data_IF_974841192014
#
_entry.id   IF_974841192014
#
_cell.length_a   1.000
_cell.length_b   1.000
_cell.length_c   1.000
_cell.angle_alpha   90.00
_cell.angle_beta   90.00
_cell.angle_gamma   90.00
#
_symmetry.space_group_name_H-M   'P 1'
#
loop_
_entity.id
_entity.type
_entity.pdbx_description
1 polymer ?
#
# COMPACT_ATOMS: atom_id res chain seq x y z
N UNK A 1 -3.54 21.86 -7.11
CA UNK A 1 -2.86 20.65 -6.68
C UNK A 1 -1.66 20.58 -6.32
N UNK A 2 -1.27 20.22 -5.34
CA UNK A 2 0.28 20.31 -4.71
C UNK A 2 1.08 19.36 -5.26
N UNK A 3 1.69 19.03 -6.14
CA UNK A 3 2.49 18.14 -6.64
C UNK A 3 3.86 18.32 -6.34
N UNK A 4 4.20 17.52 -4.89
CA UNK A 4 5.48 17.14 -4.57
C UNK A 4 6.30 16.96 -5.60
N UNK A 5 8.01 17.84 -5.62
CA UNK A 5 8.95 17.48 -6.90
C UNK A 5 9.21 16.19 -6.55
N UNK A 6 9.53 15.10 -7.38
CA UNK A 6 9.78 14.06 -7.19
C UNK A 6 11.85 13.75 -7.25
N UNK A 7 11.82 13.12 -5.73
CA UNK A 7 13.41 13.76 -5.59
C UNK A 7 14.21 12.20 -6.81
N UNK A 8 14.16 12.67 -7.98
CA UNK A 8 14.79 11.85 -8.81
C UNK A 8 15.61 11.44 -8.75
N UNK A 9 17.11 12.62 -7.97
CA UNK A 9 18.39 12.17 -7.94
C UNK A 9 19.13 11.92 -6.67
N UNK A 10 18.06 11.31 -5.40
CA UNK A 10 18.51 11.04 -4.21
C UNK A 10 17.99 9.42 -3.89
N UNK A 11 19.03 8.67 -3.10
CA UNK A 11 19.03 7.50 -2.32
C UNK A 11 17.49 7.78 -1.56
N UNK A 12 16.89 6.73 -1.53
CA UNK A 12 15.68 6.62 -0.80
C UNK A 12 16.03 6.73 0.20
N UNK A 13 15.49 7.77 0.92
CA UNK A 13 15.74 8.01 2.87
C UNK A 13 14.44 7.94 3.51
N UNK A 14 13.15 7.89 2.42
CA UNK A 14 11.84 7.14 3.31
C UNK A 14 11.75 5.75 3.19
N UNK A 15 11.67 5.03 3.78
CA UNK A 15 11.55 3.58 3.47
C UNK A 15 10.72 2.74 4.14
N UNK A 16 9.80 1.69 3.51
CA UNK A 16 9.35 0.84 4.03
C UNK A 16 9.60 0.13 5.64
N UNK A 17 9.25 0.47 6.80
CA UNK A 17 9.66 -0.59 7.54
C UNK A 17 10.04 -1.87 7.70
N UNK A 18 8.89 -2.85 6.84
CA UNK A 18 9.30 -3.87 6.41
C UNK A 18 10.17 -4.60 5.71
N UNK A 19 10.30 -3.49 4.84
CA UNK A 19 11.32 -3.27 3.31
C UNK A 19 12.72 -3.61 4.16
N UNK A 20 12.98 -2.19 4.92
CA UNK A 20 14.32 -2.08 5.61
C UNK A 20 14.58 -3.30 6.65
N UNK A 21 13.67 -3.59 7.57
CA UNK A 21 14.05 -4.85 8.47
C UNK A 21 14.59 -5.88 7.35
N UNK A 22 13.61 -6.73 6.28
CA UNK A 22 13.97 -7.28 5.91
C UNK A 22 15.14 -7.64 4.68
N UNK A 23 15.65 -6.01 4.38
CA UNK A 23 16.72 -5.88 3.48
C UNK A 23 18.04 -5.47 4.49
N UNK A 24 17.92 -5.58 6.17
CA UNK A 24 18.94 -5.47 6.84
C UNK A 24 19.43 -6.82 7.20
N UNK A 25 18.11 -7.91 7.64
CA UNK A 25 18.47 -9.68 7.64
C UNK A 25 19.13 -9.74 6.58
N UNK A 26 18.70 -9.49 5.05
CA UNK A 26 19.00 -10.24 4.08
C UNK A 26 20.79 -10.31 4.15
N UNK A 27 21.66 -9.58 4.88
CA UNK A 27 22.90 -9.41 5.29
C UNK A 27 24.08 -9.88 3.90
N UNK A 28 23.56 -8.59 3.15
CA UNK A 28 24.63 -8.84 1.64
C UNK A 28 25.96 -9.22 2.04
N UNK A 29 26.38 -9.86 1.24
CA UNK A 29 28.10 -10.35 1.37
C UNK A 29 28.79 -9.95 -0.45
N UNK A 30 30.32 -10.14 0.09
CA UNK A 30 31.04 -9.59 -0.98
C UNK A 30 31.01 -11.12 -1.79
N UNK A 31 30.49 -10.17 -3.47
CA UNK A 31 30.20 -11.68 -4.59
C UNK A 31 29.10 -11.73 -5.06
N UNK A 32 27.62 -11.48 -3.59
CA UNK A 32 26.47 -11.82 -3.81
C UNK A 32 25.78 -10.91 -4.96
N UNK A 33 25.12 -11.61 -6.10
CA UNK A 33 24.56 -11.14 -7.22
C UNK A 33 23.30 -10.15 -6.91
N UNK A 34 23.33 -9.17 -7.18
CA UNK A 34 21.81 -8.17 -6.93
C UNK A 34 21.27 -7.79 -8.19
N UNK A 35 20.60 -6.52 -7.95
CA UNK A 35 19.61 -6.01 -8.98
C UNK A 35 18.96 -4.81 -8.25
N UNK A 36 19.59 -3.26 -8.66
CA UNK A 36 18.90 -2.49 -8.30
C UNK A 36 18.06 -1.81 -9.75
N UNK A 37 16.41 -0.80 -9.33
CA UNK A 37 16.03 -0.03 -10.16
C UNK A 37 16.96 0.94 -10.29
N UNK A 38 16.95 1.56 -11.44
CA UNK A 38 16.90 3.13 -12.13
C UNK A 38 16.06 3.12 -12.75
N UNK A 39 15.30 4.73 -12.64
CA UNK A 39 14.70 5.19 -12.99
C UNK A 39 15.23 5.70 -14.68
N UNK A 40 14.45 5.59 -15.66
CA UNK A 40 15.22 6.31 -16.64
C UNK A 40 15.28 7.75 -17.05
N UNK A 41 15.66 8.71 -17.65
CA UNK A 41 15.65 9.89 -18.59
C UNK A 41 14.60 10.15 -19.08
N UNK A 42 14.49 9.40 -20.25
CA UNK A 42 13.63 9.52 -21.14
C UNK A 42 12.17 9.13 -21.77
N UNK A 43 11.24 8.27 -20.54
CA UNK A 43 10.36 7.58 -20.49
C UNK A 43 10.02 7.63 -19.16
N UNK A 44 8.62 7.74 -18.71
CA UNK A 44 7.90 7.47 -17.08
C UNK A 44 8.01 5.51 -17.28
N UNK A 45 9.20 5.49 -16.57
CA UNK A 45 9.38 4.50 -16.47
C UNK A 45 11.16 3.90 -15.84
N UNK A 46 11.72 2.97 -15.51
CA UNK A 46 12.69 2.72 -15.31
C UNK A 46 12.85 0.99 -15.94
N UNK A 47 14.41 0.58 -15.35
CA UNK A 47 15.20 -0.63 -15.58
C UNK A 47 15.77 -1.17 -14.68
N UNK A 48 16.13 -2.84 -14.30
CA UNK A 48 16.37 -3.34 -13.72
C UNK A 48 18.36 -3.48 -14.08
N UNK A 49 19.00 -2.69 -12.93
CA UNK A 49 20.55 -3.23 -13.21
C UNK A 49 20.79 -4.05 -12.45
N UNK A 50 21.61 -5.33 -13.13
CA UNK A 50 21.81 -6.20 -12.20
C UNK A 50 23.50 -6.22 -12.01
N UNK A 51 23.95 -6.45 -10.95
CA UNK A 51 25.29 -6.33 -10.61
C UNK A 51 25.96 -7.20 -9.52
N UNK A 52 26.96 -6.79 -9.15
CA UNK A 52 28.09 -7.82 -7.91
C UNK A 52 28.11 -7.06 -7.15
N UNK A 53 27.44 -7.51 -5.77
CA UNK A 53 28.68 -6.92 -4.63
C UNK A 53 30.04 -6.81 -4.18
N UNK A 54 30.72 -5.67 -4.56
CA UNK A 54 32.28 -5.82 -4.50
C UNK A 54 32.88 -5.24 -3.37
N UNK A 55 31.94 -4.59 -2.50
CA UNK A 55 32.68 -3.95 -1.38
C UNK A 55 31.61 -3.73 -0.21
N UNK A 56 31.86 -3.73 0.84
CA UNK A 56 31.04 -3.49 2.10
C UNK A 56 31.79 -2.56 2.95
N UNK A 57 31.35 -0.82 3.15
CA UNK A 57 32.08 -0.28 3.95
C UNK A 57 30.97 0.65 4.51
N UNK A 58 31.24 1.25 5.56
CA UNK A 58 30.25 2.24 5.26
C UNK A 58 30.77 3.59 5.01
N UNK A 59 29.47 4.61 4.77
CA UNK A 59 29.49 5.58 3.57
C UNK A 59 30.79 6.70 4.54
N UNK A 60 30.57 7.28 6.00
CA UNK A 60 31.28 8.03 6.41
C UNK A 60 32.43 7.23 7.87
N UNK A 61 33.10 7.49 8.28
CA UNK A 61 34.02 7.17 9.54
C UNK A 61 32.87 7.68 10.81
N UNK A 62 32.40 8.74 10.57
CA UNK A 62 31.85 9.36 11.79
C UNK A 62 30.49 8.62 11.95
N UNK A 63 30.10 7.76 11.25
CA UNK A 63 28.70 6.79 11.50
C UNK A 63 29.26 5.24 11.02
N UNK A 64 29.93 4.79 11.41
CA UNK A 64 30.74 3.46 11.02
C UNK A 64 29.46 2.17 11.10
N UNK A 65 28.47 2.60 12.19
CA UNK A 65 27.24 1.69 11.93
C UNK A 65 26.17 1.63 10.90
N UNK A 66 26.18 2.94 10.12
CA UNK A 66 25.00 3.12 9.34
C UNK A 66 25.08 2.10 8.28
N UNK A 67 24.37 1.86 7.92
CA UNK A 67 23.20 0.94 7.12
C UNK A 67 23.73 1.84 5.72
N UNK A 68 23.66 2.99 5.59
CA UNK A 68 23.03 4.15 4.32
C UNK A 68 24.28 3.81 3.63
N UNK A 69 24.44 3.62 2.07
CA UNK A 69 25.23 3.23 1.23
C UNK A 69 26.22 2.64 1.58
N UNK A 70 26.22 1.48 2.00
CA UNK A 70 27.12 0.56 2.84
C UNK A 70 27.82 -0.34 1.51
N UNK A 71 27.08 -0.57 0.94
CA UNK A 71 27.31 -2.07 -0.36
C UNK A 71 27.62 -1.23 -1.37
N UNK A 72 28.80 -1.68 -1.68
CA UNK A 72 29.30 -1.32 -3.23
C UNK A 72 29.15 -2.13 -4.34
N UNK A 73 28.39 -2.07 -5.31
CA UNK A 73 27.75 -2.55 -6.45
C UNK A 73 28.79 -2.21 -7.49
N UNK A 74 29.06 -3.44 -8.23
CA UNK A 74 29.73 -3.63 -9.52
C UNK A 74 29.09 -3.74 -10.55
N UNK A 75 27.99 -3.10 -11.50
CA UNK A 75 26.84 -3.23 -12.40
C UNK A 75 27.62 -4.09 -13.64
N UNK A 76 27.30 -4.60 -13.92
CA UNK A 76 27.29 -5.77 -15.61
C UNK A 76 27.76 -4.63 -17.07
N UNK A 77 27.15 -3.26 -16.34
CA UNK A 77 26.78 -2.61 -18.00
C UNK A 77 28.34 -1.92 -17.90
N UNK A 78 28.63 -0.85 -17.35
CA UNK A 78 29.53 -0.26 -17.51
C UNK A 78 30.75 -0.65 -16.29
N UNK A 79 30.76 -1.51 -15.45
CA UNK A 79 31.86 -2.00 -14.59
C UNK A 79 32.25 -0.86 -13.59
N UNK A 80 31.29 -0.08 -13.56
CA UNK A 80 31.38 1.38 -12.30
C UNK A 80 30.99 0.53 -11.06
N UNK A 81 31.72 1.18 -10.13
CA UNK A 81 30.91 1.19 -8.65
C UNK A 81 30.06 1.88 -8.13
N UNK A 82 29.24 1.75 -7.92
CA UNK A 82 27.92 2.71 -7.20
C UNK A 82 27.77 2.12 -5.57
N UNK A 83 27.59 2.87 -5.10
CA UNK A 83 27.32 2.91 -3.20
C UNK A 83 25.76 2.60 -3.48
N UNK A 84 25.46 1.40 -2.82
CA UNK A 84 23.99 1.29 -2.60
C UNK A 84 23.92 1.33 -1.09
N UNK A 85 22.31 1.37 -0.64
CA UNK A 85 21.54 0.60 0.76
C UNK A 85 21.16 -0.09 0.51
N UNK A 86 20.72 -1.13 1.89
CA UNK A 86 20.47 -2.44 1.66
C UNK A 86 19.43 -2.49 1.24
N UNK A 87 18.29 -1.60 1.26
CA UNK A 87 17.21 -1.84 1.19
C UNK A 87 16.53 -1.55 -0.09
N UNK A 88 17.34 -0.74 -1.50
CA UNK A 88 17.63 -0.21 -2.75
C UNK A 88 18.11 -1.87 -3.74
N UNK A 89 18.82 -2.89 -3.10
CA UNK A 89 19.12 -3.84 -3.78
C UNK A 89 18.10 -5.07 -3.29
N UNK A 90 17.88 -6.19 -5.04
CA UNK A 90 16.74 -7.10 -4.83
C UNK A 90 17.80 -8.14 -5.22
N UNK A 91 17.47 -9.54 -4.89
CA UNK A 91 18.15 -10.51 -5.51
C UNK A 91 18.00 -10.95 -6.60
N UNK A 92 18.97 -11.75 -7.80
CA UNK A 92 18.86 -11.75 -9.16
C UNK A 92 18.43 -13.17 -8.72
N UNK A 93 17.25 -13.55 -9.53
CA UNK A 93 16.64 -14.93 -9.94
C UNK A 93 15.20 -14.77 -8.75
N UNK A 94 14.29 -16.45 -9.08
CA UNK A 94 13.56 -16.72 -8.10
C UNK A 94 13.96 -17.50 -6.85
N UNK A 95 14.80 -16.43 -6.19
CA UNK A 95 15.25 -16.93 -4.50
C UNK A 95 13.54 -17.09 -3.96
N UNK A 96 13.12 -18.32 -3.47
CA UNK A 96 11.80 -18.71 -2.99
C UNK A 96 11.15 -17.45 -2.09
N UNK A 97 12.10 -16.28 -1.43
CA UNK A 97 11.81 -15.02 -0.40
C UNK A 97 12.13 -13.99 -1.04
N UNK A 98 11.76 -13.40 -1.85
CA UNK A 98 11.72 -11.76 -2.42
C UNK A 98 10.50 -11.09 -1.77
N UNK A 99 11.58 -10.16 -0.76
CA UNK A 99 10.35 -9.25 0.03
C UNK A 99 9.06 -9.09 -0.75
N UNK A 100 7.74 -9.50 -0.25
CA UNK A 100 6.70 -9.39 -0.51
C UNK A 100 5.93 -7.89 0.22
N UNK A 101 5.53 -6.82 -0.20
CA UNK A 101 4.90 -5.77 0.40
C UNK A 101 4.04 -6.26 1.03
N UNK A 102 3.68 -6.07 2.61
CA UNK A 102 3.11 -6.60 3.48
C UNK A 102 1.37 -6.27 3.10
N UNK A 103 0.22 -7.66 2.78
CA UNK A 103 -0.45 -7.57 2.33
C UNK A 103 -1.82 -8.38 3.27
N UNK A 104 -2.91 -8.29 3.64
CA UNK A 104 -3.64 -9.32 3.90
C UNK A 104 -3.53 -10.74 3.41
N UNK A 105 -3.85 -11.50 3.65
CA UNK A 105 -3.86 -13.24 3.57
C UNK A 105 -4.94 -13.07 1.84
N UNK A 106 -4.24 -13.62 1.38
CA UNK A 106 -4.98 -13.34 -0.41
C UNK A 106 -6.67 -14.05 -0.41
N UNK A 107 -6.40 -15.15 0.65
CA UNK A 107 -7.92 -15.89 0.60
C UNK A 107 -9.25 -15.19 1.37
N UNK A 108 -8.31 -14.41 2.38
CA UNK A 108 -9.32 -13.35 3.25
C UNK A 108 -9.55 -12.11 2.05
N UNK A 109 -8.89 -11.74 1.21
CA UNK A 109 -8.87 -10.58 0.57
C UNK A 109 -9.89 -10.51 -0.59
N UNK A 110 -9.38 -11.70 -1.40
CA UNK A 110 -10.87 -12.26 -2.46
C UNK A 110 -11.87 -12.34 -1.27
N UNK A 111 -12.43 -13.17 -0.37
CA UNK A 111 -13.89 -13.52 0.40
C UNK A 111 -14.04 -12.09 0.65
N UNK A 112 -13.23 -11.20 1.14
CA UNK A 112 -14.26 -9.57 1.19
C UNK A 112 -14.27 -9.18 0.23
N UNK A 113 -13.59 -9.37 -1.28
CA UNK A 113 -14.38 -8.55 -2.46
C UNK A 113 -14.97 -9.38 -2.39
N UNK A 114 -14.95 -10.64 -2.98
CA UNK A 114 -16.70 -11.43 -2.92
C UNK A 114 -17.78 -10.99 -2.61
N UNK A 115 -17.92 -10.45 -1.38
CA UNK A 115 -19.09 -10.10 -0.54
C UNK A 115 -19.12 -8.72 -0.90
N UNK A 116 -18.41 -8.02 -0.71
CA UNK A 116 -18.57 -6.59 -1.35
C UNK A 116 -19.13 -6.51 -2.45
N UNK A 117 -18.24 -7.20 -3.80
CA UNK A 117 -19.35 -7.06 -4.79
C UNK A 117 -20.87 -7.36 -4.74
N UNK A 118 -21.01 -8.79 -4.40
CA UNK A 118 -22.14 -9.41 -3.88
C UNK A 118 -23.36 -7.74 -2.82
N UNK A 119 -22.53 -7.42 -2.19
CA UNK A 119 -23.64 -6.49 -1.24
C UNK A 119 -23.49 -5.17 -2.18
N UNK A 120 -22.65 -4.76 -3.53
CA UNK A 120 -22.59 -3.75 -4.43
C UNK A 120 -24.31 -4.30 -5.16
N UNK A 121 -24.19 -5.46 -5.94
CA UNK A 121 -25.26 -6.28 -6.72
C UNK A 121 -26.75 -5.90 -6.10
N UNK A 122 -26.86 -6.19 -4.76
CA UNK A 122 -27.51 -6.38 -3.92
C UNK A 122 -28.28 -4.90 -3.63
N UNK A 123 -27.24 -4.08 -3.48
CA UNK A 123 -27.89 -2.65 -3.34
C UNK A 123 -28.61 -1.87 -4.77
N UNK A 124 -27.85 -2.59 -5.95
CA UNK A 124 -28.43 -1.96 -7.47
C UNK A 124 -29.67 -2.69 -7.55
N UNK A 125 -30.19 -4.34 -7.17
CA UNK A 125 -31.25 -4.58 -7.35
C UNK A 125 -32.43 -4.17 -6.26
N UNK A 126 -32.07 -3.89 -5.10
CA UNK A 126 -32.77 -3.57 -4.08
C UNK A 126 -32.80 -2.05 -3.82
N UNK A 127 -33.62 -1.14 -4.31
CA UNK A 127 -33.20 0.04 -3.97
C UNK A 127 -32.93 1.04 -3.26
N UNK A 128 -31.50 0.57 -3.15
CA UNK A 128 -30.33 0.76 -1.94
C UNK A 128 -30.48 0.66 -0.88
N UNK A 129 -30.93 -0.89 -0.49
CA UNK A 129 -31.04 -1.44 0.72
C UNK A 129 -30.49 -1.08 2.30
N UNK A 130 -29.24 -0.73 1.84
CA UNK A 130 -28.31 -0.98 2.24
C UNK A 130 -27.47 1.20 2.68
N UNK A 131 -28.30 1.51 1.49
CA UNK A 131 -27.31 2.70 1.54
C UNK A 131 -26.31 3.69 0.93
N UNK A 132 -25.87 2.05 0.10
CA UNK A 132 -24.44 2.02 -0.66
C UNK A 132 -24.09 2.91 -1.41
N UNK A 133 -24.88 3.18 -2.82
CA UNK A 133 -25.20 3.69 -3.67
C UNK A 133 -24.87 4.98 -3.37
N UNK A 134 -25.97 5.64 -2.77
CA UNK A 134 -26.17 6.83 -2.42
C UNK A 134 -24.92 7.36 -1.29
N UNK A 135 -24.44 6.49 -0.45
CA UNK A 135 -22.90 7.00 0.38
C UNK A 135 -21.67 7.37 -0.45
N UNK A 136 -21.56 6.24 -1.62
CA UNK A 136 -20.65 6.95 -2.82
C UNK A 136 -20.90 7.47 -3.50
N UNK A 137 -22.16 8.37 -3.97
CA UNK A 137 -22.70 9.27 -4.38
C UNK A 137 -22.22 11.17 -3.36
N UNK A 138 -22.51 10.28 -2.03
CA UNK A 138 -22.40 11.27 -1.55
C UNK A 138 -20.74 12.02 -0.76
N UNK A 139 -20.23 10.95 -0.62
CA UNK A 139 -18.09 10.66 -0.54
C UNK A 139 -17.67 12.10 -1.71
N UNK A 140 -18.49 11.80 -3.01
CA UNK A 140 -17.86 13.05 -3.95
C UNK A 140 -18.38 14.42 -3.80
N UNK A 141 -19.46 14.79 -2.96
CA UNK A 141 -19.68 16.02 -2.71
C UNK A 141 -18.84 17.03 -1.76
N UNK A 142 -18.91 18.04 -2.55
CA UNK A 142 -18.11 19.43 -1.43
C UNK A 142 -18.29 19.38 0.02
N UNK A 143 -19.31 18.79 0.24
CA UNK A 143 -20.04 19.64 1.63
C UNK A 143 -19.58 18.13 2.34
N UNK A 144 -19.38 17.10 1.42
CA UNK A 144 -18.87 15.79 2.73
C UNK A 144 -17.50 15.91 2.40
N UNK A 145 -16.57 16.19 1.89
CA UNK A 145 -15.79 16.20 1.51
C UNK A 145 -14.85 17.47 2.67
N UNK A 146 -15.20 18.57 2.84
CA UNK A 146 -14.89 19.37 3.44
C UNK A 146 -15.11 19.15 5.08
N UNK A 147 -16.47 18.26 5.59
CA UNK A 147 -16.34 17.83 6.71
C UNK A 147 -15.73 16.40 7.38
N UNK A 148 -15.42 15.75 6.43
CA UNK A 148 -14.96 14.75 6.81
C UNK A 148 -13.58 14.77 5.86
N UNK A 149 -12.13 14.44 6.96
CA UNK A 149 -10.91 14.94 6.80
C UNK A 149 -10.39 13.02 6.38
N UNK A 150 -11.17 11.82 6.42
CA UNK A 150 -11.27 10.92 5.67
C UNK A 150 -12.28 10.42 5.24
N UNK A 151 -12.23 10.58 3.74
CA UNK A 151 -13.49 9.93 3.31
C UNK A 151 -13.58 8.31 2.30
N UNK A 152 -14.33 7.82 3.39
CA UNK A 152 -14.52 6.54 2.78
C UNK A 152 -15.42 5.92 2.71
N UNK A 153 -15.82 5.44 1.52
CA UNK A 153 -16.46 4.90 0.93
C UNK A 153 -16.34 3.00 0.40
N UNK A 154 -17.49 2.99 -0.20
CA UNK A 154 -17.59 1.20 -0.46
C UNK A 154 -16.36 0.93 -1.57
N UNK A 155 -16.51 1.94 -2.78
CA UNK A 155 -15.75 1.92 -3.81
C UNK A 155 -14.37 2.36 -3.50
N UNK A 156 -13.94 3.30 -2.24
CA UNK A 156 -12.82 3.49 -2.11
C UNK A 156 -11.96 2.17 -1.21
N UNK A 157 -12.88 1.13 -0.58
CA UNK A 157 -12.15 0.40 0.15
C UNK A 157 -12.14 -1.06 -0.45
N UNK A 158 -12.78 -1.17 -1.51
CA UNK A 158 -12.75 -2.04 -2.61
C UNK A 158 -11.58 -2.10 -3.56
N UNK A 159 -11.62 -0.26 -3.93
CA UNK A 159 -10.30 -0.23 -4.89
C UNK A 159 -9.10 -0.66 -3.63
N UNK A 160 -8.61 -0.33 -2.71
CA UNK A 160 -7.77 -0.60 -1.57
C UNK A 160 -7.52 -2.16 -1.41
N UNK A 161 -8.36 -3.11 -1.36
CA UNK A 161 -8.35 -4.24 -1.30
C UNK A 161 -7.69 -4.75 -2.58
N UNK A 162 -8.34 -4.27 -4.09
CA UNK A 162 -7.65 -5.18 -5.80
C UNK A 162 -6.77 -4.73 -5.35
N UNK A 163 -5.82 -3.40 -5.25
CA UNK A 163 -4.26 -3.06 -5.01
C UNK A 163 -3.63 -3.28 -3.82
N UNK A 164 -4.01 -4.50 -3.27
CA UNK A 164 -3.23 -4.70 -1.65
C UNK A 164 -2.56 -3.98 -0.70
N UNK A 165 -3.62 -2.39 -1.09
CA UNK A 165 -3.18 -1.75 0.36
C UNK A 165 -3.04 -2.04 1.60
N UNK A 166 -4.29 -2.70 2.19
CA UNK A 166 -4.36 -3.14 3.16
C UNK A 166 -3.25 -4.57 3.55
N UNK A 167 -2.39 -4.37 4.82
CA UNK A 167 -1.71 -4.78 5.08
C UNK A 167 -2.08 -6.08 6.84
N UNK A 168 -3.31 -5.49 7.31
CA UNK A 168 -3.99 -6.37 8.47
C UNK A 168 -5.24 -6.42 7.89
N UNK A 169 -6.45 -7.29 8.85
CA UNK A 169 -7.64 -7.22 8.65
C UNK A 169 -8.53 -6.21 9.24
N UNK A 170 -7.58 -5.73 10.37
CA UNK A 170 -7.83 -4.63 11.18
C UNK A 170 -7.52 -3.33 10.41
N UNK A 171 -6.70 -2.93 9.64
CA UNK A 171 -6.96 -1.73 8.62
C UNK A 171 -8.25 -1.43 8.03
N UNK A 172 -8.71 -3.03 7.36
CA UNK A 172 -10.08 -2.43 6.42
C UNK A 172 -10.97 -2.44 7.39
N UNK A 173 -11.21 -3.36 8.31
CA UNK A 173 -12.27 -3.01 9.82
C UNK A 173 -12.40 -1.62 9.92
N UNK A 174 -10.86 -1.06 10.43
CA UNK A 174 -10.75 0.38 10.46
C UNK A 174 -11.44 1.39 9.80
N UNK A 175 -11.27 1.14 8.19
CA UNK A 175 -11.34 1.77 7.31
C UNK A 175 -13.46 1.83 7.28
N UNK A 176 -13.72 0.33 7.53
CA UNK A 176 -14.94 0.08 7.45
C UNK A 176 -16.01 1.04 8.27
N UNK A 177 -15.33 0.97 9.75
CA UNK A 177 -15.80 1.82 10.59
C UNK A 177 -15.96 2.90 10.77
N UNK A 178 -14.86 3.93 10.26
CA UNK A 178 -14.30 5.12 9.99
C UNK A 178 -15.92 5.91 9.45
N UNK A 179 -15.90 4.61 7.76
CA UNK A 179 -16.98 4.92 6.69
C UNK A 179 -18.58 5.09 7.31
N UNK A 180 -18.75 4.01 8.06
CA UNK A 180 -20.06 4.21 8.81
C UNK A 180 -20.23 5.42 10.25
N UNK A 181 -18.80 5.84 10.96
CA UNK A 181 -19.05 6.74 11.69
C UNK A 181 -19.48 8.17 10.58
N UNK A 182 -18.76 8.04 9.66
CA UNK A 182 -19.31 9.48 8.74
C UNK A 182 -20.41 9.11 8.24
N UNK A 183 -21.24 8.44 7.68
CA UNK A 183 -22.34 8.16 6.90
C UNK A 183 -23.33 8.34 8.12
N UNK A 184 -23.06 7.87 9.64
CA UNK A 184 -24.36 8.53 10.14
C UNK A 184 -24.44 9.94 10.92
N UNK A 185 -23.00 10.40 10.94
CA UNK A 185 -22.53 11.71 11.55
C UNK A 185 -23.36 13.05 10.37
N UNK A 186 -23.05 12.36 9.14
CA UNK A 186 -23.40 13.19 7.67
C UNK A 186 -25.41 12.96 7.56
N UNK A 187 -25.64 11.91 8.06
CA UNK A 187 -26.95 11.48 7.80
C UNK A 187 -27.85 11.16 8.61
N UNK A 188 -27.53 12.25 9.84
CA UNK A 188 -28.12 12.04 10.81
C UNK A 188 -29.66 12.95 10.81
N UNK A 189 -30.41 13.40 10.03
CA UNK A 189 -31.53 14.81 9.81
C UNK A 189 -32.01 13.13 9.18
N UNK A 190 -31.58 12.39 8.23
CA UNK A 190 -32.65 11.39 7.09
C UNK A 190 -32.64 10.04 8.57
N UNK A 191 -34.00 10.07 8.48
CA UNK A 191 -34.45 8.70 9.30
C UNK A 191 -34.65 7.70 8.49
N UNK A 192 -34.58 7.76 7.01
CA UNK A 192 -34.58 6.68 6.16
C UNK A 192 -32.79 6.17 6.09
N UNK A 193 -32.42 6.97 5.41
CA UNK A 193 -31.27 6.57 5.55
C UNK A 193 -30.23 6.08 6.95
N UNK A 194 -30.80 6.44 7.96
CA UNK A 194 -30.01 6.12 9.04
C UNK A 194 -30.08 4.64 9.30
N UNK A 195 -31.75 3.89 8.86
CA UNK A 195 -31.71 2.57 9.12
C UNK A 195 -30.89 1.79 8.29
N UNK A 196 -30.60 2.71 6.83
CA UNK A 196 -30.11 2.01 5.94
C UNK A 196 -28.50 1.41 6.27
N UNK A 197 -28.09 2.41 6.49
CA UNK A 197 -26.78 2.74 7.55
C UNK A 197 -26.44 1.91 8.36
N UNK A 198 -27.51 1.56 9.41
CA UNK A 198 -27.51 0.78 10.18
C UNK A 198 -27.35 -0.79 9.77
N UNK A 199 -27.91 -0.73 8.52
CA UNK A 199 -28.20 -1.96 8.46
C UNK A 199 -26.55 -2.36 7.49
N UNK A 200 -25.86 -1.66 6.65
CA UNK A 200 -24.98 -1.47 6.58
C UNK A 200 -23.80 -2.08 7.74
N UNK A 201 -23.83 -1.09 8.44
CA UNK A 201 -23.11 -1.18 9.89
C UNK A 201 -23.12 -2.92 10.33
N UNK A 202 -24.80 -4.04 10.51
CA UNK A 202 -24.89 -4.64 11.16
C UNK A 202 -24.43 -6.18 9.95
N UNK A 203 -24.21 -5.78 8.63
CA UNK A 203 -23.64 -6.56 7.26
C UNK A 203 -21.73 -6.33 7.52
N UNK A 204 -21.75 -5.17 7.88
CA UNK A 204 -20.15 -5.07 7.95
C UNK A 204 -19.60 -6.16 8.90
N UNK A 205 -20.46 -6.04 10.52
CA UNK A 205 -19.91 -6.71 11.81
C UNK A 205 -20.09 -8.36 11.15
N UNK A 206 -20.88 -8.66 10.80
CA UNK A 206 -21.50 -9.89 9.85
C UNK A 206 -20.37 -10.58 9.46
N UNK A 207 -20.03 -9.74 8.38
CA UNK A 207 -18.86 -10.03 7.53
C UNK A 207 -17.39 -10.24 8.35
N UNK A 208 -17.08 -9.20 9.07
CA UNK A 208 -15.96 -9.35 9.83
C UNK A 208 -15.83 -10.48 10.75
N UNK A 209 -17.29 -10.65 11.36
CA UNK A 209 -16.94 -12.07 12.50
C UNK A 209 -17.07 -13.24 11.70
N UNK A 210 -17.17 -13.48 10.14
CA UNK A 210 -17.39 -14.55 9.80
C UNK A 210 -16.11 -15.31 9.07
N UNK A 211 -14.85 -14.10 9.00
CA UNK A 211 -13.42 -14.13 8.58
C UNK A 211 -12.25 -14.49 9.31
#
# INVERSE_FOLDING_TARGET
>A
MITLPELVNFPDFLVERTRYEAAIERNWTLRDKCKVWWKNDVQDGGSWWEGRVSGVKPKSSDFPDSPWEKYIIQYKNDGSGHSHSPWELHDVGNLWVSWKHPHINIGTRNELLSKLENLQEISHRNQDRYGVLMLDKVAEKSDFVNRFPVQFSIEVIKTRLENNYYRTLEAVRHDATVMIENARSYFSKSSEMTKKICRLADWIEQTFSSL
#
